data_IF_517085558530
#
_entry.id   IF_517085558530
#
_cell.length_a   1.000
_cell.length_b   1.000
_cell.length_c   1.000
_cell.angle_alpha   90.00
_cell.angle_beta   90.00
_cell.angle_gamma   90.00
#
_symmetry.space_group_name_H-M   'P 1'
#
loop_
_entity.id
_entity.type
_entity.pdbx_description
1 polymer ?
#
# COMPACT_ATOMS: atom_id res chain seq x y z
N UNK A 1 -5.23 -18.41 2.90
CA UNK A 1 -4.68 -19.46 3.29
C UNK A 1 -3.83 -19.76 4.08
N UNK A 2 -2.31 -18.90 4.07
CA UNK A 2 -1.53 -18.01 4.65
C UNK A 2 -1.66 -17.21 5.60
N UNK A 3 -2.01 -16.97 7.13
CA UNK A 3 -1.46 -15.48 7.66
C UNK A 3 0.02 -15.57 7.52
N UNK A 4 -0.14 -13.86 8.58
CA UNK A 4 0.92 -12.58 8.26
C UNK A 4 2.44 -14.04 9.05
N UNK A 5 3.90 -14.35 8.85
CA UNK A 5 3.92 -12.91 7.30
C UNK A 5 4.33 -13.91 6.08
N UNK A 6 3.43 -14.71 5.95
CA UNK A 6 3.96 -15.75 5.08
C UNK A 6 3.28 -14.59 3.15
N UNK A 7 2.12 -13.95 3.55
CA UNK A 7 2.62 -13.13 2.40
C UNK A 7 3.32 -12.54 1.89
N UNK A 8 4.25 -11.83 3.13
CA UNK A 8 5.07 -10.54 2.54
C UNK A 8 6.39 -11.77 2.37
N UNK A 9 6.47 -12.74 2.94
CA UNK A 9 7.53 -13.54 2.70
C UNK A 9 7.55 -13.92 0.78
N UNK A 10 6.34 -14.43 0.72
CA UNK A 10 6.07 -15.04 -0.77
C UNK A 10 6.35 -13.70 -1.79
N UNK A 11 6.24 -12.91 -1.43
CA UNK A 11 6.14 -10.94 -2.22
C UNK A 11 7.83 -10.79 -2.23
N UNK A 12 8.67 -11.34 -1.21
CA UNK A 12 10.06 -10.84 -1.10
C UNK A 12 10.62 -11.69 -1.86
N UNK A 13 10.69 -13.26 -2.05
CA UNK A 13 10.91 -14.49 -2.67
C UNK A 13 10.56 -13.84 -3.99
N UNK A 14 9.49 -13.40 -4.71
CA UNK A 14 8.98 -13.11 -5.73
C UNK A 14 9.79 -11.88 -6.64
N UNK A 15 9.95 -11.44 -5.66
CA UNK A 15 11.05 -9.90 -6.30
C UNK A 15 12.38 -10.92 -5.94
N UNK A 16 12.84 -11.55 -5.21
CA UNK A 16 14.10 -11.90 -5.43
C UNK A 16 14.41 -12.83 -6.66
N UNK A 17 13.45 -13.70 -7.18
CA UNK A 17 13.42 -14.40 -8.44
C UNK A 17 13.40 -13.47 -9.85
N UNK A 18 12.56 -12.44 -9.46
CA UNK A 18 12.89 -11.43 -10.47
C UNK A 18 14.05 -10.98 -11.09
N UNK A 19 14.73 -10.72 -9.84
CA UNK A 19 16.02 -9.63 -9.54
C UNK A 19 17.03 -11.08 -9.98
N UNK A 20 17.24 -12.14 -9.87
CA UNK A 20 17.81 -13.30 -9.92
C UNK A 20 17.44 -13.62 -11.67
N UNK A 21 16.79 -13.11 -12.10
CA UNK A 21 16.28 -13.31 -13.66
C UNK A 21 16.23 -12.62 -14.61
N UNK A 22 16.87 -10.96 -13.98
CA UNK A 22 16.50 -9.80 -14.64
C UNK A 22 17.45 -10.17 -15.87
N UNK A 23 18.56 -10.61 -16.32
CA UNK A 23 18.68 -10.27 -17.69
C UNK A 23 18.54 -11.10 -18.58
N UNK A 24 17.70 -12.62 -18.39
CA UNK A 24 16.60 -13.48 -19.26
C UNK A 24 15.33 -12.21 -19.52
N UNK A 25 15.06 -11.73 -18.68
CA UNK A 25 13.76 -10.67 -19.36
C UNK A 25 14.15 -9.64 -19.68
N UNK A 26 15.06 -8.76 -19.27
CA UNK A 26 15.80 -7.65 -19.77
C UNK A 26 15.48 -6.38 -18.78
N UNK A 27 15.44 -6.60 -17.71
CA UNK A 27 15.17 -5.99 -16.64
C UNK A 27 16.34 -5.05 -15.85
N UNK A 28 16.19 -3.94 -15.90
CA UNK A 28 16.83 -3.21 -15.14
C UNK A 28 16.81 -2.99 -13.46
N UNK A 29 17.50 -3.70 -12.63
CA UNK A 29 17.22 -4.34 -11.47
C UNK A 29 17.62 -2.92 -10.30
N UNK A 30 17.58 -1.92 -11.24
CA UNK A 30 17.81 -0.30 -10.52
C UNK A 30 16.43 0.22 -10.55
N UNK A 31 15.51 0.05 -11.28
CA UNK A 31 14.40 0.49 -11.72
C UNK A 31 12.93 -0.65 -11.78
N UNK A 32 12.84 -1.41 -10.58
CA UNK A 32 12.00 -2.07 -9.95
C UNK A 32 11.31 -1.21 -9.05
N UNK A 33 9.76 -0.93 -9.83
CA UNK A 33 9.00 -0.54 -8.83
C UNK A 33 8.05 -1.24 -8.56
N UNK A 34 7.60 -1.11 -7.29
CA UNK A 34 6.05 -2.20 -6.31
C UNK A 34 5.14 -1.18 -6.44
N UNK A 35 4.21 -2.03 -6.94
CA UNK A 35 2.91 -1.61 -6.35
C UNK A 35 1.89 -2.07 -6.02
N UNK A 36 0.96 -2.03 -5.19
CA UNK A 36 -0.34 -2.67 -4.87
C UNK A 36 -1.25 -1.86 -4.72
N UNK A 37 -2.52 -2.51 -4.39
CA UNK A 37 -4.01 -2.19 -4.02
C UNK A 37 -4.25 -2.45 -2.74
N UNK A 38 -4.85 -1.55 -1.64
CA UNK A 38 -5.68 -2.27 -0.83
C UNK A 38 -4.46 -2.77 0.54
N UNK A 39 -4.70 -4.14 0.98
CA UNK A 39 -3.78 -5.01 1.57
C UNK A 39 -2.55 -5.10 0.50
N UNK A 40 -2.72 -5.44 -0.39
CA UNK A 40 -1.73 -4.98 -1.76
C UNK A 40 -0.80 -4.17 -1.61
N UNK A 41 -1.45 -2.75 -0.96
CA UNK A 41 -0.33 -1.65 -0.80
C UNK A 41 0.24 -1.54 0.82
N UNK A 42 -0.01 -2.65 1.85
CA UNK A 42 0.72 -3.20 2.83
C UNK A 42 1.60 -3.96 2.66
N UNK A 43 1.23 -4.81 1.37
CA UNK A 43 2.39 -5.76 1.59
C UNK A 43 3.53 -4.69 0.21
N UNK A 44 3.29 -4.10 -0.19
CA UNK A 44 4.22 -3.13 -1.19
C UNK A 44 4.97 -2.45 -0.32
N UNK A 45 4.37 -1.22 0.83
CA UNK A 45 4.76 -1.14 1.49
C UNK A 45 6.00 -1.87 2.58
N UNK A 46 5.53 -2.62 2.97
CA UNK A 46 6.07 -3.30 3.80
C UNK A 46 7.26 -4.29 3.52
N UNK A 47 7.48 -5.02 2.00
CA UNK A 47 8.16 -5.30 1.32
C UNK A 47 9.31 -3.98 1.41
N UNK A 48 9.44 -3.00 1.11
CA UNK A 48 10.06 -1.85 1.00
C UNK A 48 10.78 -1.77 2.40
N UNK A 49 10.54 -1.93 3.41
CA UNK A 49 10.76 -2.34 4.93
C UNK A 49 11.98 -2.96 5.15
N UNK A 50 10.89 -4.23 4.18
CA UNK A 50 11.80 -5.61 4.73
C UNK A 50 13.58 -5.31 4.16
N UNK A 51 13.18 -5.51 2.55
CA UNK A 51 14.39 -5.29 1.82
C UNK A 51 15.34 -4.08 2.51
N UNK A 52 15.52 -3.13 3.09
CA UNK A 52 16.51 -1.81 3.35
C UNK A 52 16.55 -3.05 4.89
N UNK A 53 15.65 -3.33 5.63
CA UNK A 53 16.28 -4.06 6.74
C UNK A 53 17.42 -5.49 6.77
N UNK A 54 16.75 -5.65 5.24
CA UNK A 54 18.10 -7.30 5.17
C UNK A 54 19.09 -7.02 4.25
N UNK A 55 19.01 -5.50 3.60
CA UNK A 55 20.15 -4.91 3.18
C UNK A 55 20.40 -5.49 1.94
N UNK A 56 19.02 -5.57 1.06
CA UNK A 56 18.28 -6.17 -0.24
C UNK A 56 18.71 -5.54 -1.10
N UNK A 57 18.65 -5.35 -2.49
CA UNK A 57 18.16 -4.83 -3.71
C UNK A 57 17.03 -4.04 -3.00
N UNK A 58 16.76 -2.61 -3.32
CA UNK A 58 15.31 -2.18 -3.03
C UNK A 58 14.60 -1.24 -4.02
N UNK A 59 13.09 -1.38 -3.93
CA UNK A 59 12.73 -0.80 -4.87
C UNK A 59 13.07 0.99 -5.00
N UNK A 60 13.08 0.81 -6.82
CA UNK A 60 13.16 2.53 -7.31
C UNK A 60 11.99 3.67 -6.70
N UNK A 61 10.67 2.65 -6.29
CA UNK A 61 9.50 3.79 -5.76
C UNK A 61 8.26 2.72 -5.65
N UNK A 62 7.61 3.39 -4.45
CA UNK A 62 6.36 2.44 -3.67
C UNK A 62 5.14 3.36 -4.75
N UNK A 63 3.86 2.39 -4.99
CA UNK A 63 3.07 2.83 -5.60
C UNK A 63 1.84 1.92 -4.91
N UNK A 64 1.18 2.68 -4.27
CA UNK A 64 0.10 2.57 -2.92
C UNK A 64 -1.37 3.13 -3.35
N UNK A 65 -1.85 2.21 -3.79
CA UNK A 65 -3.38 2.33 -4.10
C UNK A 65 -4.20 2.00 -2.70
N UNK A 66 -5.13 3.06 -2.42
CA UNK A 66 -6.26 3.56 -1.38
C UNK A 66 -5.20 2.09 0.25
N UNK A 67 -3.74 1.93 0.52
CA UNK A 67 -3.46 1.14 0.90
C UNK A 67 -3.82 1.18 2.66
N UNK A 68 -3.77 -0.03 3.04
CA UNK A 68 -3.79 -0.30 4.53
C UNK A 68 -2.35 -0.12 5.15
N UNK A 69 -2.58 0.95 6.02
CA UNK A 69 -0.81 1.21 6.51
C UNK A 69 -0.54 1.08 7.88
N UNK A 70 -2.18 1.06 8.70
CA UNK A 70 -1.75 1.10 9.97
C UNK A 70 -2.81 -0.17 10.42
N UNK A 71 -2.78 -1.03 11.65
CA UNK A 71 -3.50 -1.96 12.12
C UNK A 71 -4.21 -1.49 13.66
N UNK A 72 -4.45 0.05 14.21
CA UNK A 72 -4.81 0.54 15.33
C UNK A 72 -5.10 1.48 15.40
N UNK A 73 -4.91 2.16 14.14
CA UNK A 73 -5.23 4.21 14.67
C UNK A 73 -6.78 4.09 14.51
N UNK A 74 -6.92 4.99 14.87
CA UNK A 74 -8.75 5.52 15.40
C UNK A 74 -9.29 6.39 14.49
N UNK A 75 -9.36 6.02 13.33
CA UNK A 75 -9.31 6.99 12.03
C UNK A 75 -11.02 7.44 11.56
N UNK A 76 -11.13 8.66 11.37
CA UNK A 76 -12.55 9.45 11.42
C UNK A 76 -13.19 8.59 10.24
N UNK A 77 -12.55 8.25 8.91
CA UNK A 77 -13.03 7.37 7.98
C UNK A 77 -13.47 6.10 8.26
N UNK A 78 -12.71 5.63 8.95
CA UNK A 78 -13.31 4.11 9.38
C UNK A 78 -14.52 4.38 9.93
N UNK A 79 -15.03 5.22 11.24
CA UNK A 79 -16.19 5.43 11.63
C UNK A 79 -17.07 5.86 10.94
N UNK A 80 -17.10 6.51 9.80
CA UNK A 80 -17.64 7.42 8.84
C UNK A 80 -18.43 6.24 7.58
N UNK A 81 -17.30 5.50 7.22
CA UNK A 81 -17.83 4.62 6.10
C UNK A 81 -17.85 3.11 6.07
N UNK A 82 -17.76 2.46 7.34
CA UNK A 82 -18.22 1.36 7.60
C UNK A 82 -19.43 1.10 7.96
N UNK A 83 -20.34 1.59 7.82
CA UNK A 83 -21.61 1.43 7.75
C UNK A 83 -22.30 0.23 6.88
N UNK A 84 -21.58 0.44 6.24
CA UNK A 84 -22.11 -1.13 4.81
C UNK A 84 -22.85 0.04 3.87
N UNK A 85 -22.85 1.34 3.57
CA UNK A 85 -23.08 1.32 2.13
C UNK A 85 -22.38 1.25 0.96
N UNK A 86 -20.59 1.38 1.62
CA UNK A 86 -19.78 1.17 1.07
C UNK A 86 -18.90 -0.15 0.86
N UNK A 87 -18.16 -0.55 0.27
CA UNK A 87 -17.39 -1.86 0.07
C UNK A 87 -17.03 -2.69 1.25
N UNK A 88 -16.32 -1.76 2.16
CA UNK A 88 -15.45 -1.99 3.02
C UNK A 88 -15.73 -1.47 4.54
N UNK A 89 -16.74 -2.51 4.66
CA UNK A 89 -17.66 -2.53 6.23
C UNK A 89 -16.71 -2.91 7.14
N UNK A 90 -17.32 -2.68 8.25
CA UNK A 90 -16.43 -2.85 9.41
C UNK A 90 -16.07 -4.07 9.88
N UNK A 91 -17.53 -5.12 9.78
CA UNK A 91 -17.39 -6.40 10.10
C UNK A 91 -16.40 -7.24 8.86
N UNK A 92 -16.15 -6.69 7.57
CA UNK A 92 -15.52 -7.08 6.39
C UNK A 92 -13.30 -6.93 6.96
N UNK A 93 -13.53 -5.56 7.45
CA UNK A 93 -12.35 -5.07 8.04
C UNK A 93 -11.56 -5.80 8.96
N UNK A 94 -12.72 -6.91 10.06
CA UNK A 94 -12.52 -7.24 10.90
C UNK A 94 -11.87 -9.05 10.97
N UNK A 95 -12.79 -9.49 9.48
CA UNK A 95 -12.94 -10.31 8.95
C UNK A 95 -10.94 -10.76 8.69
N UNK A 96 -10.70 -9.71 7.64
CA UNK A 96 -9.45 -9.79 7.03
C UNK A 96 -8.80 -9.59 8.34
N UNK A 97 -8.67 -8.62 9.17
CA UNK A 97 -7.89 -9.06 9.85
C UNK A 97 -7.52 -9.96 10.94
N UNK A 98 -8.44 -10.46 11.42
CA UNK A 98 -7.96 -12.22 11.81
C UNK A 98 -7.99 -12.79 11.05
N UNK A 99 -8.14 -12.69 9.89
CA UNK A 99 -7.61 -13.77 8.92
C UNK A 99 -6.27 -13.54 8.70
N UNK A 100 -5.64 -12.57 9.10
CA UNK A 100 -4.27 -12.39 8.15
C UNK A 100 -3.59 -12.46 9.52
N UNK A 101 -3.52 -11.30 10.50
CA UNK A 101 -2.77 -11.04 11.46
C UNK A 101 -3.33 -11.75 13.25
N UNK A 102 -2.39 -11.86 13.67
CA UNK A 102 -2.51 -11.86 14.99
C UNK A 102 -2.27 -10.28 16.04
N UNK A 103 -3.60 -10.30 17.11
CA UNK A 103 -3.01 -9.03 18.26
C UNK A 103 -1.73 -8.58 18.57
N UNK A 104 -0.95 -9.61 18.50
CA UNK A 104 0.68 -9.73 19.21
C UNK A 104 1.45 -8.85 18.15
N UNK A 105 1.26 -9.24 16.86
CA UNK A 105 1.52 -8.26 15.72
C UNK A 105 1.43 -6.95 15.19
N UNK A 106 0.19 -6.51 15.80
CA UNK A 106 -0.22 -5.34 15.41
C UNK A 106 0.72 -4.37 15.26
N UNK A 107 1.78 -4.31 16.32
CA UNK A 107 2.52 -3.10 16.32
C UNK A 107 3.91 -3.40 15.12
N UNK A 108 3.97 -4.51 14.34
CA UNK A 108 5.09 -5.01 14.03
C UNK A 108 5.36 -4.40 12.48
N UNK A 109 6.33 -3.62 11.93
CA UNK A 109 6.73 -2.85 11.07
C UNK A 109 6.51 -3.86 9.95
N UNK A 110 6.80 -4.89 9.49
CA UNK A 110 6.14 -5.80 8.22
C UNK A 110 4.37 -6.20 8.01
N UNK A 111 3.85 -5.66 9.43
CA UNK A 111 2.20 -5.59 9.00
C UNK A 111 1.47 -4.15 9.17
N UNK A 112 2.10 -3.14 9.94
CA UNK A 112 2.14 -2.01 9.99
C UNK A 112 3.15 -1.15 9.89
N UNK A 113 3.34 -0.97 8.57
CA UNK A 113 4.71 -0.04 8.08
C UNK A 113 4.57 1.83 8.63
N UNK A 114 3.28 2.39 9.12
CA UNK A 114 3.07 3.44 10.01
C UNK A 114 3.93 3.53 11.15
N UNK A 115 4.11 2.12 11.63
CA UNK A 115 5.06 2.11 12.98
C UNK A 115 6.71 1.67 12.68
N UNK A 116 7.41 1.72 10.62
CA UNK A 116 8.84 2.25 10.87
C UNK A 116 9.04 3.35 11.23
N UNK A 117 10.23 3.26 12.08
CA UNK A 117 10.99 4.34 12.89
C UNK A 117 11.91 4.96 11.72
N UNK A 118 12.38 4.13 10.76
CA UNK A 118 13.67 4.87 10.06
C UNK A 118 12.78 5.04 8.55
N UNK A 119 11.86 6.38 8.62
CA UNK A 119 10.69 6.62 7.32
C UNK A 119 11.79 7.38 6.17
N UNK A 120 12.95 7.45 6.14
CA UNK A 120 14.05 8.48 5.41
C UNK A 120 14.61 7.76 4.75
N UNK A 121 14.71 6.64 5.18
CA UNK A 121 15.16 5.84 4.25
C UNK A 121 14.15 4.91 3.17
N UNK A 122 12.70 4.85 3.00
CA UNK A 122 11.83 4.29 2.20
C UNK A 122 11.94 4.85 1.11
N UNK A 123 11.97 4.52 -0.22
CA UNK A 123 11.69 5.13 -1.26
C UNK A 123 10.53 5.75 -1.63
N UNK A 124 10.73 6.51 -2.67
CA UNK A 124 9.84 7.58 -3.21
C UNK A 124 8.56 6.84 -2.99
N UNK A 125 7.04 7.73 -2.87
CA UNK A 125 6.01 7.09 -3.10
C UNK A 125 4.77 7.70 -3.94
N UNK A 126 4.00 6.82 -4.81
CA UNK A 126 2.95 7.61 -5.17
C UNK A 126 1.75 6.82 -4.53
N UNK A 127 1.19 8.19 -3.58
CA UNK A 127 -0.18 7.33 -2.35
C UNK A 127 -1.63 8.00 -3.47
N UNK A 128 -2.16 7.32 -3.73
CA UNK A 128 -3.60 6.88 -3.88
C UNK A 128 -4.73 6.79 -2.74
N UNK A 129 -5.77 7.70 -2.50
CA UNK A 129 -6.84 7.28 -1.57
C UNK A 129 -7.80 7.45 -2.25
N UNK A 130 -8.97 7.23 -1.95
CA UNK A 130 -10.67 7.79 -2.19
C UNK A 130 -11.06 8.01 -1.39
N UNK A 131 -12.45 8.98 -1.57
CA UNK A 131 -12.92 10.03 -0.77
C UNK A 131 -13.72 9.26 0.33
N UNK A 132 -14.79 8.36 -0.11
CA UNK A 132 -15.41 7.20 0.27
C UNK A 132 -14.91 6.19 0.78
N UNK A 133 -13.87 5.98 1.61
CA UNK A 133 -12.96 4.81 1.95
C UNK A 133 -12.30 4.91 3.47
N UNK A 134 -12.89 4.13 4.08
CA UNK A 134 -12.50 3.48 5.52
C UNK A 134 -10.73 3.77 5.70
N UNK A 135 -10.01 3.02 4.95
CA UNK A 135 -8.64 3.39 4.65
C UNK A 135 -8.03 4.41 4.48
N UNK A 136 -8.82 5.71 3.69
CA UNK A 136 -8.31 7.04 3.34
C UNK A 136 -8.17 7.43 4.41
N UNK A 137 -8.49 8.48 5.51
CA UNK A 137 -7.27 8.79 6.82
C UNK A 137 -5.57 8.65 7.03
N UNK A 138 -6.17 7.02 6.82
CA UNK A 138 -4.59 6.01 7.50
C UNK A 138 -3.37 6.29 6.28
N UNK A 139 -4.17 6.49 5.02
CA UNK A 139 -3.53 6.40 4.22
C UNK A 139 -2.58 7.69 3.46
N UNK A 140 -3.65 8.98 4.19
CA UNK A 140 -3.60 10.73 3.95
C UNK A 140 -2.31 10.88 5.38
N UNK A 141 -2.29 9.93 6.04
CA UNK A 141 -1.80 10.16 7.29
C UNK A 141 -0.47 9.69 7.27
N UNK A 142 -0.25 8.28 6.21
CA UNK A 142 0.97 7.74 5.68
C UNK A 142 1.90 8.38 5.12
N UNK A 143 1.43 9.04 3.89
CA UNK A 143 1.50 9.65 3.02
C UNK A 143 2.46 11.61 3.85
N UNK A 144 1.56 12.01 4.81
CA UNK A 144 2.48 13.23 5.63
C UNK A 144 3.53 12.66 6.74
N UNK A 145 3.52 11.54 7.37
CA UNK A 145 4.63 10.85 7.93
C UNK A 145 5.36 10.75 7.22
N UNK A 146 5.44 10.42 5.60
CA UNK A 146 6.89 10.11 5.19
C UNK A 146 7.25 11.15 4.48
N UNK A 147 6.29 12.07 3.78
CA UNK A 147 6.91 13.82 4.06
C UNK A 147 7.42 14.31 4.92
N UNK A 148 7.18 14.19 6.10
CA UNK A 148 7.75 14.62 7.10
C UNK A 148 9.20 14.47 7.61
N UNK A 149 9.19 12.86 6.63
CA UNK A 149 10.64 11.98 6.95
C UNK A 149 11.44 12.53 5.31
N UNK A 150 11.47 13.72 4.73
CA UNK A 150 11.84 13.77 3.86
C UNK A 150 12.33 12.70 2.93
N UNK A 151 11.05 11.73 2.72
CA UNK A 151 10.42 11.09 1.54
C UNK A 151 10.16 12.09 0.60
N UNK A 152 9.98 11.73 -0.74
CA UNK A 152 9.86 12.28 -1.67
C UNK A 152 8.31 11.66 -1.83
N UNK A 153 7.13 12.11 -1.73
CA UNK A 153 5.60 11.56 -2.30
C UNK A 153 4.47 12.47 -3.05
N UNK A 154 4.51 11.88 -3.75
CA UNK A 154 3.31 12.35 -4.75
C UNK A 154 1.93 11.59 -4.18
N UNK A 155 1.40 12.91 -3.61
CA UNK A 155 -0.15 12.33 -2.76
C UNK A 155 -1.28 12.88 -3.56
N UNK A 156 -2.57 11.84 -4.00
CA UNK A 156 -3.42 12.51 -4.69
C UNK A 156 -4.56 11.54 -4.03
N UNK A 157 -5.88 12.29 -3.95
CA UNK A 157 -7.42 11.95 -3.18
C UNK A 157 -8.43 12.03 -4.61
N UNK A 158 -9.03 10.81 -4.66
CA UNK A 158 -9.86 11.38 -5.26
C UNK A 158 -11.59 11.29 -4.73
N UNK A 159 -11.85 12.56 -4.45
CA UNK A 159 -13.15 12.73 -3.27
C UNK A 159 -14.13 11.97 -3.78
N UNK A 160 -14.67 11.79 -4.76
CA UNK A 160 -16.20 10.80 -5.37
C UNK A 160 -15.84 9.53 -5.70
N UNK A 161 -14.49 8.93 -5.24
CA UNK A 161 -14.25 7.97 -5.58
C UNK A 161 -14.61 6.84 -4.14
N UNK A 162 -15.09 5.29 -4.46
CA UNK A 162 -15.00 4.60 -3.06
C UNK A 162 -13.40 3.71 -2.92
N UNK A 163 -13.41 2.84 -2.02
CA UNK A 163 -12.42 1.83 -1.81
C UNK A 163 -12.58 0.53 -3.17
N UNK A 164 -11.44 0.33 -3.79
CA UNK A 164 -11.41 -0.66 -4.51
C UNK A 164 -11.43 0.10 -6.12
N UNK A 165 -12.01 1.58 -6.30
CA UNK A 165 -12.55 1.81 -7.87
C UNK A 165 -11.35 1.36 -9.18
N UNK A 166 -10.11 0.63 -8.86
CA UNK A 166 -9.56 0.34 -9.34
C UNK A 166 -10.10 -0.94 -10.80
N UNK A 167 -10.88 -1.44 -9.89
CA UNK A 167 -11.49 -2.75 -10.47
C UNK A 167 -13.22 -2.07 -10.97
N UNK A 168 -13.68 -0.98 -11.29
CA UNK A 168 -14.39 -0.54 -11.71
C UNK A 168 -14.01 0.40 -12.84
N UNK A 169 -13.83 -0.48 -13.84
CA UNK A 169 -13.88 -0.10 -15.16
C UNK A 169 -15.03 0.40 -16.32
N UNK A 170 -16.10 0.47 -15.58
CA UNK A 170 -17.25 0.64 -16.18
C UNK A 170 -17.90 1.86 -15.82
N UNK A 171 -17.20 2.80 -14.44
CA UNK A 171 -17.54 4.02 -14.31
C UNK A 171 -16.77 4.94 -15.07
N UNK A 172 -16.87 5.76 -15.66
CA UNK A 172 -16.25 6.88 -16.18
C UNK A 172 -15.40 7.73 -15.45
N UNK A 173 -15.98 8.19 -14.69
CA UNK A 173 -15.13 8.72 -13.22
C UNK A 173 -13.71 8.08 -12.45
N UNK A 174 -13.94 6.46 -12.53
CA UNK A 174 -12.86 5.94 -12.42
C UNK A 174 -12.27 5.41 -13.42
N UNK A 175 -12.61 5.60 -14.55
CA UNK A 175 -11.58 5.39 -16.27
C UNK A 175 -10.76 6.64 -15.74
N UNK A 176 -11.34 7.87 -15.65
CA UNK A 176 -10.15 8.87 -15.44
C UNK A 176 -9.37 9.05 -14.55
N UNK A 177 -9.74 8.71 -13.52
CA UNK A 177 -8.63 8.30 -12.48
C UNK A 177 -7.65 7.13 -12.86
N UNK A 178 -7.97 6.26 -13.61
CA UNK A 178 -6.69 5.82 -13.67
C UNK A 178 -6.02 6.13 -14.91
N UNK A 179 -6.31 6.74 -16.14
CA UNK A 179 -5.58 7.80 -16.83
C UNK A 179 -4.91 8.60 -16.46
N UNK A 180 -4.93 9.15 -15.40
CA UNK A 180 -4.50 9.95 -14.57
C UNK A 180 -3.42 9.56 -13.82
N UNK A 181 -3.88 8.13 -13.08
CA UNK A 181 -2.68 7.81 -12.47
C UNK A 181 -1.31 6.92 -13.73
N UNK A 182 -2.16 6.72 -14.14
CA UNK A 182 -0.99 5.84 -15.07
C UNK A 182 -0.06 7.21 -16.06
N UNK A 183 -0.27 8.61 -16.16
CA UNK A 183 0.54 9.26 -16.35
C UNK A 183 1.64 9.86 -15.12
N UNK A 184 1.26 9.63 -13.82
CA UNK A 184 1.97 9.79 -12.69
C UNK A 184 2.79 8.77 -12.29
N UNK A 185 2.69 7.38 -12.81
CA UNK A 185 2.95 6.14 -12.87
C UNK A 185 4.78 6.45 -14.34
N UNK A 186 4.33 7.01 -15.53
CA UNK A 186 4.92 6.78 -16.19
C UNK A 186 6.46 8.01 -16.11
N UNK A 187 5.82 9.38 -15.00
CA UNK A 187 6.73 10.64 -15.05
C UNK A 187 7.67 10.10 -13.76
#
# INVERSE_FOLDING_TARGET
EHRFPKPLEDCDEAMDWLIENADKFEIDINKIAIAGDSAGGNLAACLCIKRIEEGKIEPERQILFYPAVDTGGDYKSIKTFTDGYFLLTKELLEWFGNNYIDESDYTNIYAAPMNYEKLNLLPPALIITAGFDPLRDEGKAYAEILQKNDVKVDYKEYPSLIHGFLNFTIAPECFKAMEEISEKIKS
#
